data_IF_208192304972
#
_entry.id   IF_208192304972
#
_cell.length_a   1.000
_cell.length_b   1.000
_cell.length_c   1.000
_cell.angle_alpha   90.00
_cell.angle_beta   90.00
_cell.angle_gamma   90.00
#
_symmetry.space_group_name_H-M   'P 1'
#
loop_
_entity.id
_entity.type
_entity.pdbx_description
1 polymer ?
#
# COMPACT_ATOMS: atom_id res chain seq x y z
N UNK A 1 32.65 -3.19 8.67
CA UNK A 1 31.65 -2.02 8.39
C UNK A 1 30.87 -1.79 7.17
N UNK A 2 29.92 -2.29 7.36
CA UNK A 2 28.83 -3.20 6.07
C UNK A 2 27.95 -1.02 5.57
N UNK A 3 27.29 -0.61 6.94
CA UNK A 3 26.44 0.37 7.06
C UNK A 3 26.57 1.56 5.98
N UNK A 4 27.89 2.06 5.38
CA UNK A 4 28.26 3.00 4.74
C UNK A 4 28.64 2.47 3.10
N UNK A 5 28.70 1.44 3.16
CA UNK A 5 28.47 0.56 1.78
C UNK A 5 27.51 0.78 0.92
N UNK A 6 27.40 1.11 -0.62
CA UNK A 6 26.06 0.46 -1.41
C UNK A 6 25.52 -0.69 -1.14
N UNK A 7 24.25 -0.50 -1.05
CA UNK A 7 23.61 -2.20 -1.36
C UNK A 7 22.69 -2.06 -2.23
N UNK A 8 21.68 -3.67 -2.71
CA UNK A 8 21.04 -3.49 -3.74
C UNK A 8 19.42 -2.56 -2.87
N UNK A 9 19.26 -2.51 -4.30
CA UNK A 9 17.65 -1.18 -3.81
C UNK A 9 17.21 -1.81 -2.84
N UNK A 10 16.55 -2.77 -3.26
CA UNK A 10 15.62 -3.70 -1.92
C UNK A 10 15.78 -3.37 -0.88
N UNK A 11 17.44 -3.26 -0.44
CA UNK A 11 17.86 -3.67 1.14
C UNK A 11 18.53 -4.56 1.00
N UNK A 12 19.28 -4.70 1.91
CA UNK A 12 20.38 -5.81 2.77
C UNK A 12 19.33 -6.86 3.23
N UNK A 13 19.28 -8.37 3.29
CA UNK A 13 18.55 -9.96 3.97
C UNK A 13 18.37 -8.93 5.71
N UNK A 14 19.17 -8.61 6.01
CA UNK A 14 18.87 -8.28 7.57
C UNK A 14 17.96 -7.30 7.54
N UNK A 15 17.82 -6.03 7.09
CA UNK A 15 16.70 -5.17 6.75
C UNK A 15 15.44 -5.82 5.91
N UNK A 16 15.44 -6.62 5.10
CA UNK A 16 14.16 -7.16 4.86
C UNK A 16 13.68 -8.21 6.30
N UNK A 17 14.50 -9.00 6.53
CA UNK A 17 13.87 -9.78 7.80
C UNK A 17 13.40 -8.91 9.01
N UNK A 18 14.13 -7.47 9.19
CA UNK A 18 13.28 -6.58 10.00
C UNK A 18 12.06 -6.62 9.32
N UNK A 19 11.96 -6.12 8.68
CA UNK A 19 10.62 -5.64 7.59
C UNK A 19 9.55 -6.63 7.68
N UNK A 20 9.57 -8.02 7.45
CA UNK A 20 8.90 -9.14 7.75
C UNK A 20 8.83 -9.39 8.95
N UNK A 21 9.17 -9.07 9.86
CA UNK A 21 9.13 -9.05 11.49
C UNK A 21 7.98 -8.04 12.11
N UNK A 22 7.95 -6.76 11.08
CA UNK A 22 7.37 -5.62 11.35
C UNK A 22 6.12 -6.28 11.06
N UNK A 23 6.15 -6.72 9.38
CA UNK A 23 4.29 -6.97 8.68
C UNK A 23 3.66 -8.53 9.70
N UNK A 24 5.06 -9.03 10.66
CA UNK A 24 4.30 -10.34 11.55
C UNK A 24 3.14 -9.75 12.42
N UNK A 25 3.72 -8.30 12.81
CA UNK A 25 2.98 -8.05 13.90
C UNK A 25 1.32 -6.87 13.67
N UNK A 26 2.18 -6.80 12.30
CA UNK A 26 0.27 -6.16 11.70
C UNK A 26 -0.88 -7.07 11.51
N UNK A 27 0.08 -8.22 11.82
CA UNK A 27 -0.84 -9.58 11.20
C UNK A 27 -0.67 -10.05 9.75
N UNK A 28 0.22 -9.44 8.94
CA UNK A 28 0.48 -10.26 8.06
C UNK A 28 1.87 -11.08 8.02
N UNK A 29 1.70 -12.33 7.47
CA UNK A 29 3.03 -13.53 7.76
C UNK A 29 3.31 -13.56 6.48
N UNK A 30 4.71 -13.23 6.42
CA UNK A 30 5.15 -12.94 5.21
C UNK A 30 7.04 -13.15 5.83
N UNK A 31 8.03 -13.46 4.51
CA UNK A 31 9.47 -13.63 4.50
C UNK A 31 10.36 -12.34 3.73
N UNK A 32 11.26 -12.45 3.98
CA UNK A 32 11.77 -11.39 3.69
C UNK A 32 12.30 -10.86 2.13
N UNK A 33 12.35 -12.33 0.83
CA UNK A 33 11.97 -12.39 0.06
C UNK A 33 10.82 -10.98 -0.47
N UNK A 34 9.68 -11.29 0.21
CA UNK A 34 8.47 -10.36 -0.60
C UNK A 34 8.80 -8.91 0.50
N UNK A 35 9.62 -8.35 0.57
CA UNK A 35 10.20 -6.93 1.38
C UNK A 35 10.81 -6.15 1.02
N UNK A 36 10.77 -5.24 0.36
CA UNK A 36 11.56 -4.22 -0.10
C UNK A 36 11.64 -2.92 0.39
N UNK A 37 12.51 -1.80 0.66
CA UNK A 37 13.01 -1.21 1.65
C UNK A 37 13.02 -0.16 0.93
N UNK A 38 12.32 0.92 1.64
CA UNK A 38 12.17 2.35 0.72
C UNK A 38 12.44 3.69 2.12
N UNK A 39 12.83 4.59 0.63
CA UNK A 39 13.47 5.67 2.04
C UNK A 39 12.19 7.17 2.47
N UNK A 40 11.57 5.90 3.90
CA UNK A 40 9.97 6.50 3.78
C UNK A 40 8.63 6.36 3.10
N UNK A 41 7.43 6.36 3.94
CA UNK A 41 6.31 6.15 3.47
C UNK A 41 6.08 6.61 1.92
N UNK A 42 6.38 8.10 2.07
CA UNK A 42 6.18 8.91 0.56
C UNK A 42 7.17 8.36 -0.61
N UNK A 43 8.00 7.83 -0.46
CA UNK A 43 9.14 7.28 -1.25
C UNK A 43 8.20 5.65 -1.73
N UNK A 44 8.10 5.23 -1.00
CA UNK A 44 7.21 4.23 -0.74
C UNK A 44 6.30 3.73 -1.54
N UNK A 45 5.27 4.73 -1.16
CA UNK A 45 3.73 5.21 -2.09
C UNK A 45 4.48 5.63 -3.88
N UNK A 46 5.25 6.65 -3.79
CA UNK A 46 6.15 6.96 -5.27
C UNK A 46 6.70 6.05 -5.95
N UNK A 47 7.87 5.17 -5.82
CA UNK A 47 8.24 3.85 -6.34
C UNK A 47 6.89 2.76 -7.00
N UNK A 48 5.90 2.60 -5.69
CA UNK A 48 4.94 1.80 -5.95
C UNK A 48 3.73 2.13 -7.20
N UNK A 49 3.63 3.73 -6.76
CA UNK A 49 2.85 3.62 -8.11
C UNK A 49 3.78 4.04 -9.45
N UNK A 50 4.84 4.44 -9.49
CA UNK A 50 6.04 4.73 -10.62
C UNK A 50 6.35 3.01 -11.20
N UNK A 51 6.34 1.99 -10.24
CA UNK A 51 6.64 0.98 -10.90
C UNK A 51 5.53 0.04 -11.39
N UNK A 52 4.28 0.47 -11.07
CA UNK A 52 3.00 -0.53 -11.21
C UNK A 52 2.41 0.27 -12.54
N UNK A 53 2.50 1.38 -12.26
CA UNK A 53 1.79 1.82 -13.32
C UNK A 53 1.97 3.04 -14.67
N UNK A 54 1.05 2.62 -15.89
CA UNK A 54 1.85 4.15 -17.04
C UNK A 54 0.80 5.03 -16.36
N UNK A 55 1.20 6.22 -17.49
CA UNK A 55 1.28 7.15 -17.56
C UNK A 55 -0.15 7.53 -18.49
N UNK A 56 -1.35 7.70 -17.77
CA UNK A 56 -2.86 7.56 -18.15
C UNK A 56 -3.74 6.88 -17.98
N UNK A 57 -3.35 5.46 -16.72
CA UNK A 57 -4.23 4.87 -16.23
C UNK A 57 -5.06 5.40 -14.83
N UNK A 58 -5.77 4.37 -14.30
CA UNK A 58 -6.40 5.23 -13.26
C UNK A 58 -6.19 4.69 -11.78
N UNK A 59 -6.14 5.23 -11.11
CA UNK A 59 -6.38 4.90 -9.44
C UNK A 59 -7.51 4.75 -8.61
N UNK A 60 -8.68 4.03 -8.37
CA UNK A 60 -9.65 4.30 -7.40
C UNK A 60 -9.18 4.80 -6.14
N UNK A 61 -9.51 5.78 -5.43
CA UNK A 61 -9.64 6.24 -4.07
C UNK A 61 -10.68 6.95 -3.67
N UNK A 62 -10.62 6.78 -2.00
CA UNK A 62 -11.24 7.36 -1.18
C UNK A 62 -11.62 8.78 -1.96
N UNK A 63 -12.96 9.27 -1.84
CA UNK A 63 -13.47 10.73 -2.46
C UNK A 63 -12.53 12.09 -1.40
N UNK A 64 -12.13 11.70 -0.71
CA UNK A 64 -11.41 11.98 -0.29
C UNK A 64 -10.23 11.40 0.40
N UNK A 65 -8.89 12.01 0.36
CA UNK A 65 -7.32 10.93 0.10
C UNK A 65 -6.55 11.69 0.86
N UNK A 66 -5.20 10.99 1.27
CA UNK A 66 -4.28 11.60 1.79
C UNK A 66 -3.32 12.69 0.33
N UNK A 67 -2.87 14.01 0.53
CA UNK A 67 -2.29 14.50 -0.67
C UNK A 67 -1.70 14.22 -1.15
N UNK A 68 -0.84 13.33 -0.82
CA UNK A 68 0.54 13.03 -1.06
C UNK A 68 0.44 11.87 -1.95
N UNK A 69 -0.36 11.06 -2.61
CA UNK A 69 -1.12 10.13 -3.79
C UNK A 69 -1.59 11.16 -4.78
N UNK A 70 -2.31 12.43 -4.39
CA UNK A 70 -2.72 13.55 -5.40
C UNK A 70 -1.47 14.29 -6.16
N UNK A 71 -0.47 14.58 -5.29
CA UNK A 71 0.97 15.34 -5.77
C UNK A 71 1.40 13.94 -6.68
N UNK A 72 1.77 12.92 -6.11
CA UNK A 72 1.95 11.40 -7.15
C UNK A 72 1.99 11.54 -8.46
N UNK A 73 0.47 10.86 -8.62
CA UNK A 73 -0.48 10.97 -9.66
C UNK A 73 -0.28 11.91 -10.18
N UNK A 74 -0.36 13.34 -9.41
CA UNK A 74 -0.10 14.39 -10.71
C UNK A 74 1.29 14.28 -11.63
N UNK A 75 2.00 14.40 -10.66
CA UNK A 75 4.17 13.57 -11.10
C UNK A 75 4.37 13.24 -12.09
N UNK A 76 3.39 11.78 -12.00
CA UNK A 76 3.28 10.68 -13.17
C UNK A 76 2.69 10.30 -14.16
N UNK A 77 1.69 11.21 -13.71
CA UNK A 77 0.32 11.26 -15.34
C UNK A 77 -0.53 10.03 -14.57
N UNK A 78 -0.77 9.68 -13.73
CA UNK A 78 -1.88 8.49 -13.66
C UNK A 78 -3.25 9.54 -12.85
N UNK A 79 -4.64 8.98 -13.57
CA UNK A 79 -5.43 9.87 -12.88
C UNK A 79 -6.15 9.02 -11.66
N UNK A 80 -6.60 9.96 -10.77
CA UNK A 80 -7.40 9.39 -9.47
C UNK A 80 -8.59 9.08 -9.61
N UNK A 81 -9.69 8.66 -9.30
CA UNK A 81 -11.07 8.28 -9.71
C UNK A 81 -11.57 8.28 -8.05
N UNK A 82 -12.48 8.68 -7.41
CA UNK A 82 -13.11 8.73 -6.60
C UNK A 82 -14.57 7.27 -6.69
N UNK A 83 -13.98 6.41 -5.72
CA UNK A 83 -14.81 4.96 -5.29
C UNK A 83 -15.92 5.76 -4.36
N UNK A 84 -17.41 5.21 -4.92
CA UNK A 84 -18.38 5.56 -4.08
C UNK A 84 -18.18 5.11 -2.50
N UNK A 85 -18.60 5.81 -1.62
CA UNK A 85 -18.74 5.17 -0.65
C UNK A 85 -19.98 5.54 0.19
N UNK A 86 -20.23 4.77 1.25
CA UNK A 86 -21.30 4.64 2.05
C UNK A 86 -21.09 4.60 3.99
N UNK A 87 -21.08 5.28 4.97
CA UNK A 87 -20.72 5.10 6.01
C UNK A 87 -19.01 5.70 6.34
N UNK A 88 -18.26 6.46 5.06
CA UNK A 88 -17.23 6.29 5.19
C UNK A 88 -16.18 5.23 4.90
N UNK A 89 -16.84 4.35 4.04
CA UNK A 89 -16.17 2.94 3.77
C UNK A 89 -16.63 2.69 2.02
N UNK A 90 -15.53 2.23 1.48
CA UNK A 90 -15.67 2.16 -0.01
C UNK A 90 -16.81 1.07 -0.51
N UNK A 91 -18.57 1.52 -1.11
CA UNK A 91 -19.05 -0.07 -1.26
C UNK A 91 -18.22 -0.66 -2.87
N UNK A 92 -19.31 -2.17 -2.55
CA UNK A 92 -18.97 -3.36 -3.04
C UNK A 92 -19.30 -2.62 -4.64
N UNK A 93 -20.71 -2.08 -4.73
CA UNK A 93 -21.41 -1.60 -6.33
C UNK A 93 -20.44 -0.23 -6.47
N UNK A 94 -19.92 0.63 -5.72
CA UNK A 94 -18.69 1.87 -6.02
C UNK A 94 -17.26 0.83 -7.31
N UNK A 95 -17.00 -0.18 -5.64
CA UNK A 95 -15.69 -0.57 -6.90
C UNK A 95 -15.67 -1.74 -7.89
N UNK A 96 -16.95 -2.21 -7.70
CA UNK A 96 -17.09 -3.13 -9.37
C UNK A 96 -17.57 -1.70 -10.67
N UNK A 97 -18.53 -0.79 -10.03
CA UNK A 97 -18.73 0.57 -11.08
C UNK A 97 -17.36 1.13 -11.47
N UNK A 98 -16.24 1.39 -10.54
CA UNK A 98 -14.88 1.93 -11.00
C UNK A 98 -14.13 1.27 -11.60
N UNK A 99 -14.05 -0.11 -11.78
CA UNK A 99 -13.51 -1.21 -12.06
C UNK A 99 -14.14 -1.41 -13.61
N UNK A 100 -15.81 -1.69 -13.75
CA UNK A 100 -16.51 -1.74 -15.42
C UNK A 100 -16.21 -0.41 -16.20
N UNK A 101 -16.53 0.99 -15.47
CA UNK A 101 -16.55 1.88 -16.50
C UNK A 101 -15.47 3.05 -16.51
N UNK A 102 -14.88 2.76 -15.30
CA UNK A 102 -13.82 3.98 -15.27
C UNK A 102 -12.47 3.28 -15.72
N UNK A 103 -12.29 1.69 -15.64
CA UNK A 103 -11.17 1.00 -15.95
C UNK A 103 -9.82 1.22 -15.56
N UNK A 104 -10.33 1.38 -14.19
CA UNK A 104 -9.25 1.80 -12.77
C UNK A 104 -8.17 0.01 -12.54
N UNK A 105 -6.92 0.72 -12.75
CA UNK A 105 -5.70 -0.48 -12.66
C UNK A 105 -6.11 -0.58 -11.28
N UNK A 106 -5.99 -0.07 -10.54
CA UNK A 106 -5.11 -0.26 -8.91
C UNK A 106 -6.63 0.54 -7.90
N UNK A 107 -7.19 0.14 -6.64
CA UNK A 107 -7.03 1.11 -5.83
C UNK A 107 -6.50 1.22 -4.67
N UNK A 108 -6.20 2.94 -4.50
CA UNK A 108 -5.58 2.82 -3.26
C UNK A 108 -5.84 3.54 -2.11
N UNK A 109 -5.94 2.54 -0.80
CA UNK A 109 -6.95 2.81 0.55
C UNK A 109 -5.50 2.84 2.01
N UNK A 110 -6.10 3.65 2.87
CA UNK A 110 -5.83 3.69 4.13
C UNK A 110 -6.57 3.42 4.90
N UNK A 111 -6.75 1.94 5.31
CA UNK A 111 -7.44 1.22 6.21
C UNK A 111 -7.19 1.34 7.70
N UNK A 112 -5.95 2.29 8.20
CA UNK A 112 -5.72 2.54 9.40
C UNK A 112 -5.85 3.99 9.61
N UNK A 113 -6.73 4.13 10.54
CA UNK A 113 -6.79 6.39 10.66
C UNK A 113 -6.49 6.72 9.31
N UNK A 114 -7.40 6.87 8.86
CA UNK A 114 -7.60 7.01 7.47
C UNK A 114 -7.36 8.99 7.85
N UNK A 115 -6.24 9.19 6.57
CA UNK A 115 -6.25 10.39 6.26
C UNK A 115 -6.82 11.17 5.51
N UNK A 116 -7.88 12.00 5.84
CA UNK A 116 -7.62 12.82 6.73
C UNK A 116 -8.79 12.93 7.93
N UNK A 117 -10.18 11.52 7.50
CA UNK A 117 -10.85 11.21 7.97
C UNK A 117 -10.32 10.90 9.66
N UNK A 118 -9.57 10.13 9.93
CA UNK A 118 -8.99 9.21 11.11
C UNK A 118 -10.18 7.81 11.34
N UNK A 119 -10.85 7.77 10.20
CA UNK A 119 -11.82 6.61 10.17
C UNK A 119 -10.94 5.27 10.50
N UNK A 120 -10.88 4.03 11.16
CA UNK A 120 -10.81 2.42 10.39
C UNK A 120 -11.55 2.09 9.80
N UNK A 121 -11.42 1.38 9.11
CA UNK A 121 -12.28 0.70 7.98
C UNK A 121 -12.25 -0.80 8.94
N UNK A 122 -13.35 -1.27 8.80
CA UNK A 122 -14.02 -2.32 9.10
C UNK A 122 -13.32 -3.41 8.56
N UNK A 123 -13.44 -4.44 9.83
CA UNK A 123 -12.89 -6.19 8.84
C UNK A 123 -13.48 -6.37 7.64
N UNK A 124 -14.83 -6.40 7.88
CA UNK A 124 -15.88 -6.63 6.69
C UNK A 124 -15.59 -6.20 5.05
N UNK A 125 -15.38 -4.73 5.24
CA UNK A 125 -14.89 -4.44 4.05
C UNK A 125 -13.43 -4.31 3.70
N UNK A 126 -12.43 -4.57 4.55
CA UNK A 126 -11.12 -5.12 4.22
C UNK A 126 -11.25 -6.46 3.32
N UNK A 127 -12.35 -7.63 3.81
CA UNK A 127 -12.39 -8.37 3.56
C UNK A 127 -13.48 -8.67 1.82
N UNK A 128 -13.87 -7.82 1.82
CA UNK A 128 -14.61 -7.51 0.79
C UNK A 128 -13.77 -6.98 -0.82
N UNK A 129 -12.85 -5.91 0.08
CA UNK A 129 -12.02 -5.23 -1.09
C UNK A 129 -10.96 -6.81 -1.66
N UNK A 130 -10.56 -7.32 -0.59
CA UNK A 130 -9.87 -8.12 -0.55
C UNK A 130 -10.35 -9.71 -1.93
N UNK A 131 -11.40 -9.73 -1.58
CA UNK A 131 -12.28 -10.76 -2.09
C UNK A 131 -12.78 -10.21 -4.10
N UNK A 132 -12.94 -9.02 -3.57
CA UNK A 132 -12.83 -8.27 -5.35
C UNK A 132 -11.73 -8.38 -6.04
N UNK A 133 -10.41 -7.75 -5.25
CA UNK A 133 -9.45 -7.84 -5.60
C UNK A 133 -9.05 -9.20 -6.32
N UNK A 134 -9.38 -10.01 -6.23
CA UNK A 134 -9.10 -11.98 -5.95
C UNK A 134 -10.33 -11.99 -7.52
N UNK A 135 -11.09 -11.52 -7.42
CA UNK A 135 -12.45 -11.96 -8.21
C UNK A 135 -11.71 -10.93 -9.63
N UNK A 136 -11.47 -10.15 -9.37
CA UNK A 136 -11.29 -9.09 -10.20
C UNK A 136 -9.87 -9.45 -11.36
N UNK A 137 -8.49 -9.54 -10.31
CA UNK A 137 -7.45 -9.30 -10.35
C UNK A 137 -6.51 -8.17 -10.58
N UNK A 138 -7.39 -7.13 -9.56
CA UNK A 138 -6.82 -5.78 -9.63
C UNK A 138 -6.18 -5.69 -8.58
N UNK A 139 -5.15 -4.60 -8.54
CA UNK A 139 -3.93 -4.31 -7.59
C UNK A 139 -4.79 -3.48 -6.58
N UNK A 140 -4.29 -4.05 -5.11
CA UNK A 140 -4.76 -2.68 -4.22
C UNK A 140 -3.34 -2.85 -3.57
N UNK A 141 -3.28 -0.98 -3.34
CA UNK A 141 -2.11 -0.38 -2.54
C UNK A 141 -2.44 0.14 -1.30
N UNK A 142 -2.10 -0.35 -0.16
CA UNK A 142 -2.75 -0.79 0.58
C UNK A 142 -1.90 0.24 1.48
N UNK A 143 -1.92 1.41 2.20
CA UNK A 143 -1.52 2.46 2.50
C UNK A 143 -1.10 2.03 4.65
N UNK A 144 -0.74 1.24 4.95
CA UNK A 144 -1.07 0.96 6.41
C UNK A 144 -0.14 0.89 7.39
N UNK A 145 0.79 2.56 7.29
CA UNK A 145 1.74 3.23 7.83
C UNK A 145 1.24 3.63 9.18
N UNK A 146 -0.20 3.61 9.44
CA UNK A 146 -0.87 3.97 10.63
C UNK A 146 -1.21 3.02 11.57
N UNK A 147 -1.24 1.84 11.20
CA UNK A 147 -2.11 0.21 11.75
C UNK A 147 -1.15 -0.32 13.18
N UNK A 148 0.16 0.24 13.07
CA UNK A 148 0.43 -0.16 14.35
C UNK A 148 0.65 0.60 15.39
N UNK A 149 -0.30 2.14 15.40
CA UNK A 149 -0.73 3.05 16.02
C UNK A 149 -1.77 2.60 16.69
N UNK A 150 -2.29 1.45 16.47
CA UNK A 150 -3.80 0.51 17.20
C UNK A 150 -3.11 -0.52 17.89
N UNK A 151 -3.59 -0.95 19.63
CA UNK A 151 -2.98 -1.46 20.22
C UNK A 151 -3.34 -3.20 19.81
N UNK A 152 -4.53 -2.93 18.75
CA UNK A 152 -5.00 -4.50 18.48
C UNK A 152 -5.03 -4.00 17.24
N UNK A 153 -4.52 -3.76 16.23
CA UNK A 153 -4.62 -3.48 14.95
C UNK A 153 -5.31 -5.21 14.35
N UNK A 154 -6.23 -4.29 13.21
CA UNK A 154 -7.06 -5.39 12.20
C UNK A 154 -6.11 -6.06 11.32
N UNK A 155 -6.06 -6.97 10.98
CA UNK A 155 -5.16 -7.52 9.75
C UNK A 155 -4.81 -6.58 8.40
N UNK A 156 -4.34 -6.55 8.05
CA UNK A 156 -4.23 -5.33 6.85
C UNK A 156 -4.82 -6.10 5.78
N UNK A 157 -5.15 -5.86 5.01
CA UNK A 157 -5.94 -6.44 3.25
C UNK A 157 -5.29 -7.64 2.96
N UNK A 158 -3.67 -7.20 2.53
CA UNK A 158 -2.81 -7.96 2.02
C UNK A 158 -2.86 -9.55 2.81
N UNK A 159 -3.08 -9.88 4.36
CA UNK A 159 -3.25 -11.01 4.39
C UNK A 159 -4.71 -11.77 4.37
N UNK A 160 -5.36 -11.14 3.59
CA UNK A 160 -6.43 -11.71 2.94
C UNK A 160 -6.50 -11.89 1.46
N UNK A 161 -5.71 -10.99 0.70
CA UNK A 161 -5.18 -11.69 -0.72
C UNK A 161 -3.96 -11.14 -1.21
N UNK A 162 -2.91 -11.65 -0.57
CA UNK A 162 -1.46 -11.75 -0.73
C UNK A 162 -0.98 -11.35 -2.35
N UNK A 163 -1.15 -12.00 -3.02
CA UNK A 163 -1.33 -12.13 -4.47
C UNK A 163 -1.74 -10.84 -5.52
N UNK A 164 -2.27 -10.18 -4.39
CA UNK A 164 -3.04 -8.78 -5.33
C UNK A 164 -2.64 -7.29 -4.51
N UNK A 165 -2.12 -7.55 -3.45
CA UNK A 165 -2.35 -6.39 -2.44
C UNK A 165 -0.72 -6.00 -1.90
N UNK A 166 0.21 -4.95 -2.81
CA UNK A 166 1.33 -4.15 -2.75
C UNK A 166 0.75 -3.13 -1.03
N UNK A 167 1.84 -3.82 0.04
CA UNK A 167 1.17 -2.98 1.39
C UNK A 167 2.55 -2.29 1.83
N UNK A 168 2.18 -0.70 2.26
CA UNK A 168 3.06 0.11 2.75
C UNK A 168 2.92 0.19 3.86
N UNK A 169 4.24 -0.36 4.86
CA UNK A 169 4.63 0.41 6.14
C UNK A 169 5.91 1.26 6.52
N UNK A 170 5.15 1.79 7.39
CA UNK A 170 6.81 3.19 7.85
C UNK A 170 6.75 3.34 9.19
N UNK A 171 8.39 3.40 10.10
CA UNK A 171 8.49 3.86 11.35
C UNK A 171 7.92 5.30 11.64
N UNK A 172 7.68 5.68 10.20
CA UNK A 172 7.84 7.39 10.79
C UNK A 172 6.73 7.82 11.78
N UNK A 173 5.90 7.25 11.97
CA UNK A 173 4.45 7.37 12.88
C UNK A 173 4.42 6.56 14.29
N UNK A 174 5.27 5.47 13.97
CA UNK A 174 5.35 4.66 14.99
C UNK A 174 6.21 4.50 16.34
N UNK A 175 8.05 4.99 15.35
CA UNK A 175 8.72 5.07 15.81
C UNK A 175 9.10 6.38 16.26
N UNK A 176 9.93 6.89 14.65
CA UNK A 176 10.61 8.55 14.68
C UNK A 176 10.23 8.97 12.84
N UNK A 177 9.82 10.05 12.71
CA UNK A 177 9.84 10.23 11.04
C UNK A 177 11.40 10.49 10.96
N UNK A 178 12.14 10.91 11.52
CA UNK A 178 13.61 11.42 11.13
C UNK A 178 14.31 10.23 10.48
N UNK A 179 13.93 9.02 10.93
CA UNK A 179 14.65 7.93 10.17
C UNK A 179 14.52 7.27 9.08
N UNK A 180 13.46 7.75 8.09
CA UNK A 180 13.21 7.82 7.20
C UNK A 180 13.18 6.23 6.63
N UNK A 181 12.60 5.36 6.55
CA UNK A 181 12.71 4.01 6.52
C UNK A 181 11.17 3.47 6.67
N UNK A 182 10.46 2.77 5.65
CA UNK A 182 9.64 2.41 4.82
C UNK A 182 10.06 0.71 4.64
N UNK A 183 8.74 -0.19 4.78
CA UNK A 183 9.03 -1.67 4.15
C UNK A 183 7.61 -1.42 3.34
N UNK A 184 7.86 -2.17 2.30
CA UNK A 184 7.09 -2.51 0.86
C UNK A 184 6.80 -3.98 1.21
N UNK A 185 5.76 -4.39 1.18
CA UNK A 185 5.56 -5.25 1.28
C UNK A 185 4.88 -6.03 -0.41
N UNK A 186 5.31 -6.94 -0.94
CA UNK A 186 5.42 -6.50 -2.44
C UNK A 186 4.99 -8.57 -3.04
N UNK A 187 4.09 -8.70 -3.81
CA UNK A 187 3.85 -9.85 -4.21
C UNK A 187 4.90 -10.44 -5.16
N UNK A 188 5.42 -11.61 -5.34
CA UNK A 188 6.55 -11.74 -6.22
C UNK A 188 6.58 -11.00 -7.83
N UNK A 189 5.22 -11.63 -8.14
CA UNK A 189 5.02 -10.70 -9.71
C UNK A 189 5.16 -9.53 -9.94
N UNK A 190 5.81 -8.27 -9.15
CA UNK A 190 5.67 -7.28 -9.12
C UNK A 190 7.05 -6.55 -8.25
N UNK A 191 7.54 -7.58 -8.43
CA UNK A 191 9.31 -7.25 -7.85
C UNK A 191 10.08 -6.84 -8.02
N UNK A 192 10.24 -7.62 -9.19
CA UNK A 192 11.35 -6.68 -10.40
C UNK A 192 11.33 -5.06 -10.68
N UNK A 193 9.49 -4.62 -10.91
CA UNK A 193 8.89 -3.61 -11.39
C UNK A 193 9.58 -2.64 -10.37
N UNK A 194 9.28 -3.23 -9.35
CA UNK A 194 9.23 -2.12 -7.72
C UNK A 194 10.65 -1.70 -7.30
N UNK A 195 11.29 -3.00 -7.38
CA UNK A 195 13.05 -2.68 -6.93
C UNK A 195 13.55 -2.19 -8.38
N UNK A 196 13.51 -1.63 -9.54
CA UNK A 196 13.49 -0.64 -10.41
C UNK A 196 13.41 0.40 -9.88
N UNK A 197 12.45 0.38 -9.52
CA UNK A 197 11.48 1.99 -9.35
C UNK A 197 12.33 2.75 -8.02
N UNK A 198 13.03 2.26 -7.31
CA UNK A 198 13.62 3.07 -6.10
C UNK A 198 15.33 3.19 -6.63
#
# INVERSE_FOLDING_TARGET
MKLFSYTEPEGTEIQRTAGAAWFHKMGLHTDSQHIILAAGGQNALAATVLGILDQGERIGTDYVTYPGIKTIAQMIGVQLVAIQHKDFEMTKEGIYYAIQNENIKAIYVIPDFHNPTSHIMSLETRKMIAQIAQEKNILIIEDAINNLLEDNPLPPIASFAPEQVICLASLSKTIAPGLRTAFIYVPEKYHCELATAL
#
